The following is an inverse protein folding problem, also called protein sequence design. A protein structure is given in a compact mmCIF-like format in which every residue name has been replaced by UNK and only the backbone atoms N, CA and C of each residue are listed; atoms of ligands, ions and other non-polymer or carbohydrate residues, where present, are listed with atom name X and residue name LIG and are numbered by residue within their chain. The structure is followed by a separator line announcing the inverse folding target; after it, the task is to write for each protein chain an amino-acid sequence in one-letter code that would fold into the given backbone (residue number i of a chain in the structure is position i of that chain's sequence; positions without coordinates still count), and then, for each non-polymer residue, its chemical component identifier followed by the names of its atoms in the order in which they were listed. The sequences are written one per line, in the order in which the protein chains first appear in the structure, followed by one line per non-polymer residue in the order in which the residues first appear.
data_IF_856940464589
#
_entry.id   IF_856940464589
#
_cell.length_a   1.000
_cell.length_b   1.000
_cell.length_c   1.000
_cell.angle_alpha   90.00
_cell.angle_beta   90.00
_cell.angle_gamma   90.00
#
_symmetry.space_group_name_H-M   'P 1'
#
loop_
_entity.id
_entity.type
_entity.pdbx_description
1 polymer ?
#
# COMPACT_ATOMS: atom_id res chain seq x y z
N UNK A 1 1.31 -35.43 -4.52
CA UNK A 1 2.55 -36.71 -3.86
C UNK A 1 2.47 -36.39 -2.75
N UNK A 2 1.85 -36.56 -1.65
CA UNK A 2 2.21 -36.61 0.40
C UNK A 2 2.07 -34.97 0.70
N UNK A 3 0.82 -34.91 0.84
CA UNK A 3 0.42 -34.04 2.33
C UNK A 3 0.61 -34.63 3.21
N UNK A 4 2.10 -34.62 3.86
CA UNK A 4 2.16 -34.86 5.31
C UNK A 4 3.03 -33.74 6.32
N UNK A 5 1.82 -33.31 6.72
CA UNK A 5 2.05 -32.60 8.29
C UNK A 5 3.47 -31.96 8.15
N UNK A 6 3.23 -31.09 8.31
CA UNK A 6 4.16 -29.65 8.67
C UNK A 6 3.73 -29.19 10.16
N UNK A 7 4.12 -30.22 11.04
CA UNK A 7 3.95 -29.92 12.71
C UNK A 7 5.03 -28.53 12.52
N UNK A 8 3.90 -27.44 13.48
CA UNK A 8 5.43 -26.22 13.55
C UNK A 8 6.18 -26.56 15.10
N UNK A 9 7.19 -27.19 14.54
CA UNK A 9 8.54 -27.56 15.09
C UNK A 9 8.79 -26.41 16.42
N UNK A 10 8.05 -26.72 17.93
CA UNK A 10 8.55 -26.18 19.21
C UNK A 10 9.69 -26.05 19.13
N UNK A 11 10.83 -24.99 18.32
CA UNK A 11 12.03 -24.33 19.10
C UNK A 11 11.31 -22.90 19.59
N UNK A 12 10.57 -23.79 20.61
CA UNK A 12 10.57 -22.08 21.87
C UNK A 12 11.87 -22.39 22.41
N UNK A 13 12.91 -21.69 22.03
CA UNK A 13 13.99 -20.90 23.27
C UNK A 13 12.99 -20.81 24.65
N UNK A 14 12.59 -21.52 24.97
CA UNK A 14 11.82 -20.85 26.44
C UNK A 14 13.65 -20.23 27.13
N UNK A 15 12.83 -18.83 27.63
CA UNK A 15 14.33 -17.74 27.94
C UNK A 15 14.03 -19.00 29.21
N UNK A 16 14.97 -18.87 30.06
CA UNK A 16 14.96 -19.53 31.02
C UNK A 16 15.04 -18.55 32.37
N UNK A 17 13.70 -19.44 32.96
CA UNK A 17 12.89 -18.12 33.97
C UNK A 17 14.63 -17.63 34.75
N UNK A 18 14.54 -15.83 35.04
CA UNK A 18 15.71 -15.37 35.23
C UNK A 18 16.49 -14.47 34.66
N UNK A 19 16.12 -14.12 33.20
CA UNK A 19 16.71 -13.58 32.39
C UNK A 19 16.37 -12.62 32.51
N UNK A 20 17.72 -11.59 32.11
CA UNK A 20 17.77 -9.89 32.90
C UNK A 20 17.36 -9.50 31.31
N UNK A 21 16.28 -8.67 31.32
CA UNK A 21 16.13 -7.54 30.60
C UNK A 21 17.44 -7.10 29.84
N UNK A 22 17.54 -7.21 28.76
CA UNK A 22 18.42 -6.37 28.31
C UNK A 22 18.61 -4.81 27.40
N UNK A 23 19.02 -3.67 27.27
CA UNK A 23 19.08 -2.57 26.39
C UNK A 23 19.24 -2.79 24.75
N UNK A 24 19.02 -1.95 23.96
CA UNK A 24 19.35 -2.69 22.67
C UNK A 24 20.86 -2.29 22.60
N UNK A 25 21.70 -1.56 23.07
CA UNK A 25 23.06 -1.19 23.12
C UNK A 25 23.74 -2.70 23.47
N UNK A 26 23.37 -3.65 24.60
CA UNK A 26 24.00 -4.57 24.99
C UNK A 26 23.35 -5.39 24.31
N UNK A 27 22.19 -5.98 23.52
CA UNK A 27 21.97 -6.60 22.16
C UNK A 27 22.87 -6.07 21.49
N UNK A 28 22.68 -4.67 21.03
CA UNK A 28 23.95 -4.55 19.17
C UNK A 28 25.35 -4.78 19.87
N UNK A 29 25.87 -4.69 20.75
CA UNK A 29 27.00 -5.67 21.32
C UNK A 29 27.46 -7.17 21.07
N UNK A 30 26.18 -7.47 21.10
CA UNK A 30 25.94 -9.30 21.03
C UNK A 30 26.19 -9.68 19.48
N UNK A 31 25.28 -8.64 18.95
CA UNK A 31 25.21 -9.16 17.64
C UNK A 31 26.20 -9.05 16.87
N UNK A 32 26.78 -7.82 17.06
CA UNK A 32 28.22 -7.78 16.38
C UNK A 32 29.62 -8.43 17.03
N UNK A 33 28.90 -9.36 17.97
CA UNK A 33 30.42 -10.11 18.73
C UNK A 33 30.19 -11.55 17.95
N UNK A 34 28.53 -11.77 17.78
CA UNK A 34 28.13 -13.10 16.83
C UNK A 34 28.88 -13.19 15.55
N UNK A 35 28.68 -12.07 14.64
CA UNK A 35 28.98 -11.74 13.65
C UNK A 35 30.62 -11.92 13.53
N UNK A 36 31.33 -11.36 13.79
CA UNK A 36 32.19 -11.52 14.08
C UNK A 36 33.35 -12.87 13.93
N UNK A 37 32.54 -13.84 15.23
CA UNK A 37 32.88 -15.31 15.51
C UNK A 37 31.45 -16.24 14.26
N UNK A 38 31.14 -15.67 13.40
CA UNK A 38 30.77 -16.71 12.15
C UNK A 38 31.87 -16.43 11.04
N UNK A 39 31.69 -18.29 11.12
CA UNK A 39 33.04 -19.06 10.27
C UNK A 39 32.39 -18.67 8.54
N UNK A 40 33.76 -18.48 7.67
CA UNK A 40 33.27 -18.62 6.13
C UNK A 40 33.55 -19.83 5.66
N UNK A 41 32.07 -20.38 5.14
CA UNK A 41 31.04 -19.76 4.79
C UNK A 41 30.57 -19.99 6.31
N UNK A 42 29.24 -19.47 7.11
CA UNK A 42 28.48 -19.73 8.45
C UNK A 42 27.78 -21.18 8.37
N UNK A 43 27.68 -21.84 9.55
CA UNK A 43 27.07 -23.41 9.76
C UNK A 43 25.77 -22.38 10.15
N UNK A 44 24.71 -23.40 9.99
CA UNK A 44 23.70 -23.43 10.21
C UNK A 44 22.89 -23.12 11.27
N UNK A 45 23.72 -23.68 12.65
CA UNK A 45 23.45 -23.39 13.88
C UNK A 45 23.62 -21.90 14.60
N UNK A 46 25.27 -21.20 13.66
CA UNK A 46 25.63 -20.00 13.94
C UNK A 46 24.46 -19.00 13.55
N UNK A 47 23.97 -19.17 12.31
CA UNK A 47 23.38 -18.12 11.92
C UNK A 47 21.33 -18.05 12.29
N UNK A 48 21.75 -19.64 12.95
CA UNK A 48 19.97 -19.85 13.92
C UNK A 48 20.08 -18.86 15.48
N UNK A 49 21.82 -18.98 16.00
CA UNK A 49 21.75 -18.45 17.01
C UNK A 49 21.72 -16.79 16.92
N UNK A 50 22.53 -16.44 15.86
CA UNK A 50 22.11 -15.03 15.05
C UNK A 50 20.52 -14.35 15.35
N UNK A 51 19.57 -15.53 14.69
CA UNK A 51 18.07 -15.16 14.16
C UNK A 51 17.44 -14.91 15.68
N UNK A 52 17.82 -15.87 16.56
CA UNK A 52 17.22 -15.97 18.08
C UNK A 52 17.98 -14.26 19.23
N UNK A 53 19.28 -14.07 18.87
CA UNK A 53 19.42 -12.90 19.58
C UNK A 53 18.49 -11.47 18.43
N UNK A 54 17.94 -11.46 17.64
CA UNK A 54 17.44 -10.71 16.68
C UNK A 54 16.08 -10.84 17.37
N UNK A 55 15.48 -11.78 17.52
CA UNK A 55 14.53 -12.01 18.46
C UNK A 55 14.34 -11.51 19.44
N UNK A 56 14.96 -11.62 20.37
CA UNK A 56 15.14 -11.02 21.77
C UNK A 56 15.97 -9.71 21.94
N UNK A 57 15.95 -8.78 20.61
CA UNK A 57 16.55 -7.47 20.80
C UNK A 57 15.06 -6.79 19.98
N UNK A 58 14.49 -7.52 19.93
CA UNK A 58 13.43 -6.75 19.12
C UNK A 58 12.01 -6.82 20.31
N UNK A 59 11.84 -8.13 21.23
CA UNK A 59 11.09 -8.47 22.36
C UNK A 59 11.63 -7.93 23.46
N UNK A 60 12.99 -7.29 23.51
CA UNK A 60 13.37 -6.79 24.83
C UNK A 60 12.69 -5.15 25.15
N UNK A 61 12.90 -4.56 23.51
CA UNK A 61 13.01 -3.46 23.30
C UNK A 61 11.75 -2.85 22.60
N UNK A 62 10.90 -2.46 22.72
CA UNK A 62 9.34 -2.29 22.23
C UNK A 62 9.67 -1.12 21.88
N UNK A 63 10.24 -0.01 22.03
CA UNK A 63 10.24 1.36 21.40
C UNK A 63 11.67 1.76 20.63
N UNK A 64 11.96 0.44 19.98
CA UNK A 64 13.21 0.15 18.92
C UNK A 64 12.97 1.51 17.98
N UNK A 65 13.93 2.39 17.96
CA UNK A 65 14.06 3.36 16.97
C UNK A 65 14.18 3.14 15.53
N UNK A 66 13.80 3.63 14.42
CA UNK A 66 14.29 3.35 13.27
C UNK A 66 15.34 2.93 13.07
N UNK A 67 16.50 3.74 13.25
CA UNK A 67 17.73 2.84 12.79
C UNK A 67 18.26 2.04 13.66
N UNK A 68 17.60 1.52 14.68
CA UNK A 68 18.16 0.58 15.40
C UNK A 68 16.74 -1.07 15.05
N UNK A 69 16.14 -0.43 14.24
CA UNK A 69 15.11 -1.71 13.84
C UNK A 69 16.10 -2.09 12.36
N UNK A 70 16.45 -0.50 11.84
CA UNK A 70 17.02 -1.20 10.25
C UNK A 70 18.51 -1.90 10.31
N UNK A 71 19.39 -1.91 11.92
CA UNK A 71 20.26 -2.48 11.89
C UNK A 71 20.24 -3.81 12.27
N UNK A 72 19.40 -4.70 12.67
CA UNK A 72 18.26 -6.14 13.26
C UNK A 72 17.94 -6.37 11.67
N UNK A 73 17.28 -5.48 11.34
CA UNK A 73 17.20 -6.04 9.66
C UNK A 73 18.26 -6.04 8.71
N UNK A 74 18.94 -5.75 8.87
CA UNK A 74 20.20 -5.44 8.02
C UNK A 74 20.93 -7.17 8.05
N UNK A 75 21.35 -7.51 9.34
CA UNK A 75 21.73 -8.80 9.96
C UNK A 75 20.46 -10.05 9.58
N UNK A 76 19.05 -9.82 9.23
CA UNK A 76 18.41 -10.56 9.00
C UNK A 76 18.49 -11.01 7.77
N UNK A 77 18.66 -9.88 6.76
CA UNK A 77 18.89 -9.73 5.59
C UNK A 77 20.04 -10.93 4.99
N UNK A 78 21.33 -10.70 5.94
CA UNK A 78 22.20 -11.46 5.51
C UNK A 78 22.33 -13.03 5.89
N UNK A 79 21.48 -13.04 6.86
CA UNK A 79 20.62 -14.91 7.40
C UNK A 79 20.42 -14.66 6.44
N UNK A 80 19.51 -14.36 5.59
CA UNK A 80 17.78 -14.89 4.46
C UNK A 80 19.38 -15.00 3.20
N UNK A 81 20.10 -14.60 2.78
CA UNK A 81 21.24 -14.28 2.06
C UNK A 81 21.67 -15.75 1.93
N UNK A 82 22.63 -16.01 3.10
CA UNK A 82 23.02 -17.68 3.74
C UNK A 82 21.84 -18.79 3.18
N UNK A 83 20.96 -18.69 3.91
CA UNK A 83 19.48 -19.58 3.72
C UNK A 83 19.45 -19.85 2.58
N UNK A 84 19.56 -18.81 1.41
CA UNK A 84 18.61 -18.97 -0.10
C UNK A 84 20.25 -19.55 -0.96
N UNK A 85 21.30 -19.47 -0.61
CA UNK A 85 22.40 -19.73 -1.13
C UNK A 85 22.98 -20.93 -1.23
N UNK A 86 22.49 -21.32 0.22
CA UNK A 86 22.99 -22.67 0.90
C UNK A 86 21.82 -23.77 0.46
N UNK A 87 20.41 -23.32 0.28
CA UNK A 87 19.22 -24.18 0.35
C UNK A 87 20.00 -24.58 -1.37
N UNK A 88 19.92 -23.69 -2.30
CA UNK A 88 20.64 -23.65 -3.73
C UNK A 88 21.22 -24.62 -4.19
N UNK A 89 22.38 -24.95 -3.14
CA UNK A 89 23.24 -25.84 -3.22
C UNK A 89 23.20 -27.23 -2.89
N UNK A 90 22.52 -27.57 -1.50
CA UNK A 90 22.70 -28.44 -1.11
C UNK A 90 21.23 -29.45 -0.78
N UNK A 91 20.23 -27.98 -0.99
CA UNK A 91 18.93 -28.60 -0.73
C UNK A 91 18.67 -29.25 0.45
N UNK A 92 19.16 -28.70 1.39
CA UNK A 92 18.85 -29.50 2.67
C UNK A 92 17.93 -28.31 3.18
N UNK A 93 16.43 -29.39 3.85
CA UNK A 93 15.60 -28.68 4.40
C UNK A 93 15.28 -27.29 5.25
N UNK A 94 16.73 -27.49 6.17
CA UNK A 94 17.27 -26.58 7.50
C UNK A 94 17.11 -25.72 6.96
N UNK A 95 17.86 -25.26 5.63
CA UNK A 95 18.50 -24.00 4.96
C UNK A 95 16.76 -23.09 4.39
N UNK A 96 15.92 -24.16 3.78
CA UNK A 96 14.70 -23.15 3.98
C UNK A 96 14.01 -23.00 5.23
N UNK A 97 13.99 -23.84 5.86
CA UNK A 97 13.52 -23.60 7.01
C UNK A 97 14.18 -22.02 8.01
N UNK A 98 15.22 -21.63 8.01
CA UNK A 98 15.97 -20.84 8.30
C UNK A 98 15.73 -19.68 7.67
N UNK A 99 15.21 -19.85 6.12
CA UNK A 99 14.69 -18.39 5.11
C UNK A 99 13.21 -18.59 5.98
N UNK A 100 12.21 -19.24 6.02
CA UNK A 100 11.50 -18.97 6.26
C UNK A 100 11.19 -18.54 7.41
N UNK A 101 11.81 -18.69 8.91
CA UNK A 101 11.56 -18.37 10.11
C UNK A 101 12.35 -16.66 9.92
N UNK A 102 13.18 -16.55 9.14
CA UNK A 102 13.92 -15.27 8.98
C UNK A 102 12.63 -14.48 8.55
N UNK A 103 12.24 -14.66 7.18
CA UNK A 103 11.06 -14.23 6.77
C UNK A 103 9.58 -14.05 7.99
N UNK A 104 9.53 -14.95 8.53
CA UNK A 104 8.35 -14.30 9.91
C UNK A 104 8.67 -13.82 10.98
N UNK A 105 10.24 -13.58 11.57
CA UNK A 105 10.46 -12.47 11.94
C UNK A 105 10.44 -11.23 11.65
N UNK A 106 10.66 -11.08 10.12
CA UNK A 106 11.12 -9.66 9.70
C UNK A 106 9.17 -9.30 9.56
N UNK A 107 8.19 -9.89 9.59
CA UNK A 107 6.99 -9.79 9.20
C UNK A 107 6.28 -8.73 9.98
N UNK A 108 6.44 -8.60 11.26
CA UNK A 108 5.81 -7.44 12.04
C UNK A 108 6.32 -5.92 11.57
N UNK A 109 7.46 -6.30 11.29
CA UNK A 109 8.23 -5.39 10.82
C UNK A 109 8.87 -4.54 9.77
N UNK A 110 8.40 -5.61 8.75
CA UNK A 110 8.86 -5.05 7.57
C UNK A 110 7.68 -5.70 6.42
N UNK A 111 6.48 -4.48 5.79
CA UNK A 111 5.89 -4.73 4.65
C UNK A 111 5.69 -5.73 3.90
N UNK A 112 7.33 -6.10 2.68
CA UNK A 112 7.56 -6.66 1.88
C UNK A 112 7.34 -8.10 2.69
N UNK A 113 8.07 -8.43 3.52
CA UNK A 113 8.18 -9.43 4.20
C UNK A 113 6.81 -10.14 5.08
N UNK A 114 6.79 -9.25 5.49
CA UNK A 114 5.04 -9.81 5.65
C UNK A 114 3.95 -10.33 4.30
N UNK A 115 4.26 -9.30 3.16
CA UNK A 115 3.59 -9.88 2.26
C UNK A 115 3.60 -11.14 1.52
N UNK A 116 4.83 -11.54 1.46
CA UNK A 116 5.82 -13.08 1.49
C UNK A 116 5.11 -13.77 2.24
N UNK A 117 5.63 -14.06 3.47
CA UNK A 117 4.72 -14.90 4.30
C UNK A 117 3.03 -14.70 4.27
N UNK A 118 2.67 -13.85 4.40
CA UNK A 118 1.38 -13.62 4.17
C UNK A 118 0.72 -15.13 3.45
N UNK A 119 1.04 -15.25 2.44
CA UNK A 119 1.04 -16.16 0.96
C UNK A 119 1.83 -17.32 1.13
N UNK A 120 2.74 -17.69 2.29
CA UNK A 120 3.56 -18.65 2.15
C UNK A 120 2.82 -20.29 1.59
N UNK A 121 1.35 -20.42 2.32
CA UNK A 121 0.58 -21.77 2.18
C UNK A 121 -0.07 -22.10 0.50
N UNK A 122 -0.28 -20.59 0.44
CA UNK A 122 -1.16 -20.32 -0.76
C UNK A 122 -0.51 -21.17 -2.23
N UNK A 123 -1.09 -21.38 -3.16
CA UNK A 123 -0.78 -22.03 -4.55
C UNK A 123 -0.16 -21.15 -5.24
N UNK A 124 1.33 -20.94 -6.04
CA UNK A 124 1.68 -19.96 -6.39
C UNK A 124 0.82 -19.38 -7.67
N UNK A 125 -0.02 -19.85 -8.63
CA UNK A 125 -1.07 -19.05 -9.21
C UNK A 125 -2.43 -18.29 -8.60
N UNK A 126 -2.45 -18.28 -7.04
CA UNK A 126 -3.13 -18.19 -6.43
C UNK A 126 -2.68 -16.97 -5.32
N UNK A 127 -1.36 -16.69 -5.67
CA UNK A 127 -0.50 -15.59 -4.90
C UNK A 127 -0.85 -14.75 -5.33
N UNK A 128 -0.86 -13.45 -4.98
CA UNK A 128 -0.96 -11.80 -5.10
C UNK A 128 0.03 -11.24 -5.56
N UNK A 129 1.02 -11.10 -4.22
CA UNK A 129 1.65 -10.36 -4.23
C UNK A 129 3.51 -10.56 -4.73
N UNK A 130 3.89 -12.24 -4.65
CA UNK A 130 5.20 -12.96 -5.73
C UNK A 130 5.09 -12.43 -6.68
N UNK A 131 3.94 -12.66 -7.67
CA UNK A 131 4.10 -12.22 -8.92
C UNK A 131 4.09 -11.00 -9.54
N UNK A 132 3.47 -10.26 -8.80
CA UNK A 132 3.69 -8.56 -8.69
C UNK A 132 5.08 -7.88 -8.26
N UNK A 133 5.59 -8.39 -7.62
CA UNK A 133 6.67 -8.09 -6.36
C UNK A 133 7.22 -7.39 -7.27
N UNK A 134 7.63 -7.42 -8.61
CA UNK A 134 8.92 -6.83 -9.52
C UNK A 134 8.53 -5.05 -9.51
N UNK A 135 7.31 -5.12 -9.76
CA UNK A 135 6.25 -4.06 -10.40
C UNK A 135 5.91 -3.40 -8.82
N UNK A 136 5.28 -3.85 -8.21
CA UNK A 136 4.81 -3.35 -7.02
C UNK A 136 5.78 -3.19 -5.57
N UNK A 137 6.66 -3.67 -5.51
CA UNK A 137 7.85 -3.48 -4.82
C UNK A 137 8.62 -2.16 -4.35
N UNK A 138 7.76 -1.21 -5.41
CA UNK A 138 8.21 0.45 -5.05
C UNK A 138 6.90 1.18 -4.07
N UNK A 139 5.77 0.74 -4.64
CA UNK A 139 4.59 1.16 -3.86
C UNK A 139 4.38 0.16 -2.51
N UNK A 140 5.05 -0.77 -2.38
CA UNK A 140 5.80 -1.71 -0.89
C UNK A 140 6.66 -0.75 0.26
N UNK A 141 7.83 -0.32 -0.61
CA UNK A 141 8.67 0.59 0.04
C UNK A 141 7.44 2.00 0.36
N UNK A 142 7.04 2.39 -0.65
CA UNK A 142 6.32 4.25 -0.04
C UNK A 142 5.49 3.85 1.12
N UNK A 143 4.56 2.43 1.00
CA UNK A 143 3.48 2.09 2.00
C UNK A 143 4.83 1.88 3.94
N UNK A 144 6.17 1.62 3.08
CA UNK A 144 6.77 1.35 4.46
C UNK A 144 7.08 2.56 5.01
N UNK A 145 7.46 3.55 4.09
CA UNK A 145 7.72 4.90 4.32
C UNK A 145 6.67 5.33 5.10
N UNK A 146 5.15 5.49 4.58
CA UNK A 146 3.98 5.56 5.42
C UNK A 146 3.86 5.40 6.67
N UNK A 147 4.13 4.24 7.12
CA UNK A 147 4.10 3.26 8.24
C UNK A 147 5.50 3.75 9.09
N UNK A 148 6.62 4.00 8.67
CA UNK A 148 7.73 4.43 9.75
C UNK A 148 7.64 6.57 9.42
N UNK A 149 6.38 7.10 9.46
CA UNK A 149 6.29 8.12 9.68
C UNK A 149 7.32 8.83 8.99
N UNK A 150 7.87 8.77 7.73
CA UNK A 150 8.91 9.38 6.81
C UNK A 150 7.95 10.29 6.05
N UNK A 151 6.86 9.69 5.59
CA UNK A 151 5.91 10.75 5.01
C UNK A 151 4.48 10.87 5.89
N UNK A 152 3.77 11.40 5.75
CA UNK A 152 2.18 11.83 6.38
C UNK A 152 1.03 11.25 5.64
N UNK A 153 1.42 11.29 4.56
CA UNK A 153 0.27 10.76 3.31
C UNK A 153 1.00 10.16 2.00
N UNK A 154 0.40 9.16 1.84
CA UNK A 154 0.67 8.53 0.86
C UNK A 154 -0.65 8.89 -0.35
N UNK A 155 -0.30 9.16 -1.62
CA UNK A 155 -0.91 8.74 -3.09
C UNK A 155 -0.80 8.05 -3.87
N UNK A 156 -1.57 7.20 -4.30
CA UNK A 156 -1.15 6.17 -5.43
C UNK A 156 -2.37 6.23 -6.32
N UNK A 157 -1.61 6.13 -7.22
CA UNK A 157 -2.30 5.85 -8.43
C UNK A 157 -2.01 5.10 -10.16
N UNK A 158 -2.60 4.13 -10.20
CA UNK A 158 -2.03 2.51 -10.88
C UNK A 158 -3.22 2.68 -11.96
N UNK A 159 -3.01 2.07 -13.09
CA UNK A 159 -4.01 1.59 -14.08
C UNK A 159 -5.35 0.56 -13.24
N UNK A 160 -6.62 0.89 -13.83
CA UNK A 160 -7.84 -0.06 -13.30
C UNK A 160 -7.02 -1.57 -13.28
N UNK A 161 -7.83 -2.65 -12.17
CA UNK A 161 -7.63 -4.24 -12.14
C UNK A 161 -5.76 -4.67 -11.93
N UNK A 162 -4.66 -3.69 -11.83
CA UNK A 162 -3.20 -4.62 -11.59
C UNK A 162 -3.25 -4.56 -9.71
N UNK A 163 -3.83 -4.50 -9.31
CA UNK A 163 -3.66 -4.93 -7.59
C UNK A 163 -3.87 -4.18 -6.87
N UNK A 164 -3.77 -2.29 -6.81
CA UNK A 164 -3.56 -1.17 -6.07
C UNK A 164 -4.87 -1.77 -4.86
N UNK A 165 -6.05 -1.65 -4.91
CA UNK A 165 -7.15 -1.83 -3.56
C UNK A 165 -6.92 -3.29 -2.82
N UNK A 166 -6.07 -4.56 -3.21
CA UNK A 166 -6.04 -5.69 -3.08
C UNK A 166 -4.49 -5.71 -2.02
N UNK A 167 -3.48 -5.00 -2.51
CA UNK A 167 -1.99 -4.36 -1.54
C UNK A 167 -2.69 -3.36 -0.63
N UNK A 168 -3.38 -2.66 -0.41
CA UNK A 168 -4.18 -1.35 0.44
C UNK A 168 -4.70 -2.39 1.26
N UNK A 169 -5.65 -3.19 0.88
CA UNK A 169 -5.97 -4.25 2.02
C UNK A 169 -5.44 -5.32 2.85
N UNK A 170 -3.99 -5.57 2.39
CA UNK A 170 -2.96 -6.09 2.79
C UNK A 170 -2.15 -5.10 3.75
N UNK A 171 -1.66 -4.24 3.24
CA UNK A 171 -1.83 -2.36 4.04
C UNK A 171 -2.19 -2.80 5.36
N UNK A 172 -3.69 -2.05 5.50
CA UNK A 172 -4.43 -2.07 6.57
C UNK A 172 -4.55 -3.80 7.69
N UNK A 173 -4.47 -4.50 7.09
CA UNK A 173 -4.59 -5.74 8.05
C UNK A 173 -3.02 -6.12 8.59
N UNK A 174 -2.36 -5.41 8.08
CA UNK A 174 -0.31 -5.44 8.61
C UNK A 174 -0.45 -4.72 9.73
N UNK A 175 -0.98 -3.27 9.83
CA UNK A 175 -0.81 -1.98 10.24
C UNK A 175 -2.10 -2.80 11.41
N UNK A 176 -3.53 -3.45 11.45
CA UNK A 176 -4.37 -3.66 12.54
C UNK A 176 -3.46 -5.18 13.50
N UNK A 177 -2.92 -5.90 12.36
CA UNK A 177 -2.14 -6.45 13.18
C UNK A 177 -0.92 -6.09 14.28
N UNK A 178 -0.40 -4.85 13.92
CA UNK A 178 0.38 -4.28 15.04
C UNK A 178 0.14 -3.18 15.92
N UNK A 179 -1.10 -2.68 15.46
CA UNK A 179 -2.37 -2.15 16.26
C UNK A 179 -3.31 -2.42 16.45
N UNK A 180 -3.75 -3.58 16.88
CA UNK A 180 -4.93 -4.01 17.07
C UNK A 180 -6.20 -3.11 17.90
N UNK A 181 -5.56 -2.17 18.79
CA UNK A 181 -6.50 -1.24 19.61
C UNK A 181 -6.50 0.25 19.07
N UNK A 182 -5.42 0.15 18.03
CA UNK A 182 -5.85 1.63 17.06
C UNK A 182 -6.73 1.83 16.41
N UNK A 183 -7.43 2.75 16.04
CA UNK A 183 -9.05 3.27 15.14
C UNK A 183 -8.14 3.46 13.77
N UNK A 184 -9.04 3.06 12.40
CA UNK A 184 -8.28 3.19 11.61
C UNK A 184 -10.09 3.13 10.19
N UNK A 185 -10.02 3.87 9.65
CA UNK A 185 -11.27 4.16 8.60
C UNK A 185 -10.77 4.17 7.09
N UNK A 186 -11.84 3.28 6.32
CA UNK A 186 -11.58 3.13 4.87
C UNK A 186 -12.71 3.88 4.73
N UNK A 187 -12.97 4.71 3.50
CA UNK A 187 -13.50 5.50 2.57
C UNK A 187 -13.56 5.02 0.88
N UNK A 188 -14.44 5.18 0.20
CA UNK A 188 -14.84 5.03 -1.27
C UNK A 188 -15.83 5.41 -1.92
N UNK A 189 -16.27 5.72 -2.86
CA UNK A 189 -17.28 6.24 -3.53
C UNK A 189 -18.70 5.84 -3.30
N UNK A 190 -18.80 4.20 -2.79
CA UNK A 190 -19.86 4.07 -2.51
C UNK A 190 -19.80 3.24 -1.10
N UNK A 191 -20.41 2.75 -0.05
CA UNK A 191 -21.20 1.23 0.72
C UNK A 191 -20.58 0.03 0.16
N UNK A 192 -21.23 -0.38 -1.29
CA UNK A 192 -20.88 -1.38 -1.75
C UNK A 192 -19.04 -1.68 -1.87
N UNK A 193 -18.37 -0.45 -2.00
CA UNK A 193 -16.77 -0.34 -2.23
C UNK A 193 -16.48 -0.90 -0.72
N UNK A 194 -17.03 -0.12 0.26
CA UNK A 194 -16.32 -0.07 1.85
C UNK A 194 -16.70 -1.86 2.17
N UNK A 195 -18.06 -2.11 1.83
CA UNK A 195 -18.47 -3.66 2.60
C UNK A 195 -17.55 -4.82 1.90
N UNK A 196 -16.90 -4.64 0.27
CA UNK A 196 -15.85 -5.88 -0.19
C UNK A 196 -15.09 -5.09 0.56
N UNK A 197 -14.09 -4.38 0.69
CA UNK A 197 -12.87 -3.81 1.53
C UNK A 197 -12.95 -4.54 2.98
N UNK A 198 -14.42 -4.47 3.75
CA UNK A 198 -14.45 -5.05 5.11
C UNK A 198 -14.22 -6.31 4.90
N UNK A 199 -15.30 -6.73 3.78
CA UNK A 199 -14.91 -8.60 3.73
C UNK A 199 -13.70 -9.43 3.47
N UNK A 200 -13.46 -8.33 2.54
CA UNK A 200 -11.71 -9.06 1.92
C UNK A 200 -10.37 -8.63 3.17
N UNK A 201 -10.50 -7.57 4.11
CA UNK A 201 -9.57 -7.59 5.33
C UNK A 201 -9.99 -8.53 6.56
N UNK A 202 -11.60 -8.81 6.58
CA UNK A 202 -11.37 -9.94 7.60
C UNK A 202 -11.48 -11.04 7.17
N UNK A 203 -10.96 -11.82 5.59
CA UNK A 203 -10.62 -12.83 5.13
C UNK A 203 -9.12 -12.98 5.50
N UNK A 204 -8.28 -11.86 5.40
CA UNK A 204 -6.71 -11.99 5.60
C UNK A 204 -6.34 -12.23 7.07
N UNK A 205 -7.43 -11.90 7.09
CA UNK A 205 -7.02 -12.04 9.11
C UNK A 205 -7.53 -13.37 9.66
N UNK A 206 -8.85 -14.25 9.39
CA UNK A 206 -9.50 -15.34 9.31
C UNK A 206 -9.02 -16.65 8.73
N UNK A 207 -8.95 -16.11 7.73
CA UNK A 207 -8.66 -17.43 6.76
C UNK A 207 -7.39 -18.41 6.68
N UNK A 208 -7.49 -19.90 6.70
CA UNK A 208 -6.21 -20.50 7.33
C UNK A 208 -5.14 -20.40 6.03
N UNK A 209 -5.76 -19.92 4.38
CA UNK A 209 -5.54 -19.83 3.63
C UNK A 209 -4.02 -18.66 3.60
N UNK A 210 -4.03 -17.76 4.74
CA UNK A 210 -3.19 -16.80 4.88
C UNK A 210 -2.86 -16.99 6.27
N UNK A 211 -1.27 -16.47 6.40
CA UNK A 211 -0.62 -16.96 7.71
C UNK A 211 -0.76 -15.79 8.47
N UNK A 212 -1.58 -14.99 8.99
CA UNK A 212 -1.71 -13.33 9.88
C UNK A 212 -1.73 -14.16 10.81
N UNK A 213 -2.25 -15.22 11.24
CA UNK A 213 -2.25 -15.49 12.69
C UNK A 213 -0.75 -16.31 13.36
N UNK A 214 -0.06 -16.82 12.52
CA UNK A 214 1.33 -16.74 12.72
C UNK A 214 2.53 -15.23 12.77
N UNK A 215 2.02 -14.71 12.02
CA UNK A 215 2.67 -13.01 12.49
C UNK A 215 2.19 -12.57 13.65
N UNK A 216 1.45 -12.46 13.69
CA UNK A 216 0.45 -11.43 14.77
C UNK A 216 -0.80 -12.67 16.03
N UNK A 217 -0.36 -13.56 16.64
CA UNK A 217 -0.40 -15.00 17.39
C UNK A 217 -1.15 -14.77 18.25
N UNK A 218 -1.31 -12.96 18.80
CA UNK A 218 -2.40 -12.41 19.68
C UNK A 218 -3.58 -11.72 19.60
N UNK A 219 -3.50 -11.31 17.74
CA UNK A 219 -4.66 -10.82 17.11
C UNK A 219 -6.18 -11.66 16.80
N UNK A 220 -6.98 -11.53 16.94
CA UNK A 220 -8.42 -12.26 16.89
C UNK A 220 -9.32 -11.11 16.53
N UNK A 221 -9.96 -11.47 15.48
CA UNK A 221 -11.52 -10.42 15.71
C UNK A 221 -12.52 -10.85 16.99
N UNK A 222 -12.76 -9.92 18.11
CA UNK A 222 -12.94 -9.69 19.11
C UNK A 222 -14.55 -9.90 18.63
N UNK A 223 -14.91 -8.75 18.03
CA UNK A 223 -16.07 -8.33 18.02
C UNK A 223 -16.45 -7.86 16.27
N UNK A 224 -17.21 -7.60 16.00
CA UNK A 224 -17.41 -7.36 14.23
C UNK A 224 -19.46 -7.12 14.30
N UNK A 225 -19.72 -5.89 13.53
CA UNK A 225 -20.82 -5.75 12.98
C UNK A 225 -20.55 -5.74 11.48
N UNK A 226 -21.07 -6.93 10.63
CA UNK A 226 -21.16 -6.84 9.04
C UNK A 226 -22.62 -5.80 9.09
N UNK A 227 -23.37 -5.52 9.20
CA UNK A 227 -23.85 -4.61 8.87
C UNK A 227 -23.59 -2.75 9.09
N UNK A 228 -22.85 -2.66 9.83
CA UNK A 228 -21.97 -1.15 10.17
C UNK A 228 -21.07 -1.38 8.91
N UNK A 229 -19.93 -2.32 8.89
CA UNK A 229 -18.46 -2.67 8.48
C UNK A 229 -17.46 -2.15 9.29
N UNK A 230 -17.90 -2.52 10.67
CA UNK A 230 -17.12 -1.92 11.81
C UNK A 230 -16.56 -3.24 12.14
N UNK A 231 -15.20 -3.64 12.76
CA UNK A 231 -14.57 -4.87 13.20
C UNK A 231 -13.21 -4.26 14.41
N UNK A 232 -13.48 -5.12 15.52
CA UNK A 232 -12.73 -4.58 16.45
C UNK A 232 -11.73 -6.04 16.97
N UNK A 233 -10.46 -5.99 16.63
CA UNK A 233 -9.20 -6.36 16.86
C UNK A 233 -9.01 -6.65 18.56
N UNK A 234 -9.18 -6.02 19.31
CA UNK A 234 -8.68 -6.53 20.74
C UNK A 234 -9.90 -5.60 21.56
N UNK A 235 -9.53 -6.27 22.72
CA UNK A 235 -10.64 -5.91 23.67
C UNK A 235 -11.58 -4.69 23.89
N UNK A 236 -12.85 -4.40 23.54
CA UNK A 236 -14.22 -3.23 23.73
C UNK A 236 -13.08 -2.02 23.90
N UNK A 237 -12.58 -1.57 22.77
CA UNK A 237 -12.68 0.01 22.71
C UNK A 237 -13.78 0.43 22.08
N UNK A 238 -14.10 1.89 22.26
CA UNK A 238 -15.14 3.12 22.14
C UNK A 238 -15.55 2.54 20.76
N UNK A 239 -14.42 2.74 19.61
CA UNK A 239 -14.58 2.81 18.63
C UNK A 239 -13.85 1.77 17.93
N UNK A 240 -14.16 1.38 16.80
CA UNK A 240 -13.89 -0.30 16.00
C UNK A 240 -12.26 0.24 15.70
N UNK A 241 -11.42 -1.06 15.19
CA UNK A 241 -10.13 -1.15 14.81
C UNK A 241 -10.34 -0.62 13.37
N UNK A 242 -11.35 -0.94 12.76
CA UNK A 242 -11.03 -0.76 11.09
C UNK A 242 -13.14 -0.60 11.01
N UNK A 243 -13.24 0.86 10.63
CA UNK A 243 -14.48 1.12 10.06
C UNK A 243 -14.62 1.68 8.59
N UNK A 244 -15.47 0.28 7.97
CA UNK A 244 -15.47 1.20 6.35
C UNK A 244 -16.60 1.34 5.80
N UNK A 245 -16.76 2.46 5.06
CA UNK A 245 -17.89 3.19 4.55
C UNK A 245 -17.59 4.02 3.82
N UNK A 246 -18.79 3.96 2.80
CA UNK A 246 -19.28 4.92 1.78
C UNK A 246 -19.13 6.43 2.02
N UNK A 247 -18.40 7.58 1.31
CA UNK A 247 -18.13 8.58 1.55
C UNK A 247 -19.64 9.79 2.00
N UNK A 248 -20.98 8.55 1.43
CA UNK A 248 -22.24 9.06 1.53
C UNK A 248 -22.78 9.11 2.63
N UNK A 249 -22.22 7.98 3.69
CA UNK A 249 -22.24 7.48 4.68
C UNK A 249 -22.34 8.36 6.06
N UNK A 250 -22.61 7.50 7.50
CA UNK A 250 -22.82 8.38 8.17
C UNK A 250 -21.03 8.26 8.90
N UNK A 251 -20.82 9.04 8.73
CA UNK A 251 -19.33 9.52 9.44
C UNK A 251 -18.98 10.40 11.02
N UNK A 252 -19.94 11.35 11.18
CA UNK A 252 -20.23 12.10 12.31
C UNK A 252 -20.31 11.77 13.47
N UNK A 253 -19.76 11.43 14.50
CA UNK A 253 -19.69 10.99 15.92
C UNK A 253 -20.14 9.20 15.89
N UNK A 254 -19.30 8.57 14.56
CA UNK A 254 -19.17 7.28 14.34
C UNK A 254 -17.88 7.06 13.92
N UNK A 255 -16.95 7.49 13.63
CA UNK A 255 -15.71 6.96 13.01
C UNK A 255 -14.85 8.26 13.96
N UNK A 256 -13.37 7.60 14.36
CA UNK A 256 -12.39 8.16 14.79
C UNK A 256 -11.30 7.35 14.59
N UNK A 257 -10.05 8.58 13.96
CA UNK A 257 -9.04 8.03 13.61
C UNK A 257 -7.92 7.92 14.47
N UNK A 258 -7.14 7.27 14.80
CA UNK A 258 -6.41 7.55 16.65
C UNK A 258 -5.44 8.33 15.90
N UNK A 259 -4.38 8.85 16.76
CA UNK A 259 -2.94 9.59 16.47
C UNK A 259 -1.91 8.56 15.33
N UNK A 260 -2.43 7.00 15.65
CA UNK A 260 -0.84 6.32 15.15
C UNK A 260 -1.99 5.00 13.59
N UNK A 261 -3.42 5.95 13.35
CA UNK A 261 -4.47 5.10 12.60
C UNK A 261 -4.25 5.88 11.33
N UNK A 262 -5.12 4.97 10.29
CA UNK A 262 -5.01 5.55 9.03
C UNK A 262 -6.24 5.91 8.38
N UNK A 263 -6.53 6.99 7.42
CA UNK A 263 -7.82 7.23 6.96
C UNK A 263 -7.31 6.51 5.58
N UNK A 264 -7.77 5.83 5.07
CA UNK A 264 -7.58 4.77 3.75
C UNK A 264 -8.97 5.52 2.90
N UNK A 265 -8.33 5.89 1.71
CA UNK A 265 -9.56 6.46 1.13
C UNK A 265 -9.25 5.45 -0.67
N UNK A 266 -10.41 5.01 -1.29
CA UNK A 266 -10.04 4.03 -2.44
C UNK A 266 -11.16 4.53 -3.67
N UNK A 267 -10.56 5.13 -4.32
CA UNK A 267 -11.51 5.38 -5.67
C UNK A 267 -12.81 6.37 -5.54
N UNK A 268 -12.32 7.78 -5.12
CA UNK A 268 -13.46 8.49 -4.57
C UNK A 268 -14.27 8.67 -5.91
N UNK A 269 -13.99 9.06 -7.08
CA UNK A 269 -14.49 9.16 -7.94
C UNK A 269 -15.26 8.05 -8.94
N UNK A 270 -16.62 7.86 -9.14
CA UNK A 270 -17.46 6.93 -9.49
C UNK A 270 -17.34 6.10 -10.44
N UNK A 271 -17.36 7.55 -11.28
CA UNK A 271 -16.95 7.55 -12.68
C UNK A 271 -16.94 8.58 -13.85
N UNK A 272 -16.97 8.49 -15.35
CA UNK A 272 -17.17 9.24 -16.33
C UNK A 272 -17.29 10.12 -15.98
N UNK A 273 -19.06 10.17 -16.03
CA UNK A 273 -19.60 11.73 -15.80
C UNK A 273 -19.41 12.14 -14.70
N UNK A 274 -19.08 11.80 -13.42
CA UNK A 274 -18.72 12.28 -11.68
C UNK A 274 -17.46 13.36 -12.73
N UNK A 275 -16.38 12.81 -13.48
CA UNK A 275 -15.29 12.90 -13.77
C UNK A 275 -15.40 14.53 -14.70
N UNK A 276 -16.35 14.75 -15.46
CA UNK A 276 -16.36 15.43 -16.27
C UNK A 276 -17.26 16.85 -15.69
N UNK A 277 -17.07 16.79 -14.42
CA UNK A 277 -18.62 17.83 -13.91
C UNK A 277 -17.26 18.53 -12.74
N UNK A 278 -17.03 20.00 -13.13
CA UNK A 278 -16.21 20.84 -12.39
C UNK A 278 -17.04 20.62 -11.14
N UNK A 279 -18.23 20.85 -10.76
CA UNK A 279 -18.94 21.08 -9.57
C UNK A 279 -18.78 19.83 -9.12
N UNK A 280 -19.46 19.11 -9.16
CA UNK A 280 -18.97 17.44 -8.82
C UNK A 280 -17.55 16.82 -7.98
N UNK A 281 -16.46 17.13 -8.84
CA UNK A 281 -15.40 17.00 -8.60
C UNK A 281 -14.76 18.17 -7.73
N UNK A 282 -15.16 19.27 -7.60
CA UNK A 282 -15.24 20.46 -6.49
C UNK A 282 -16.11 20.06 -4.94
N UNK A 283 -17.68 19.47 -5.28
CA UNK A 283 -18.05 18.70 -3.94
C UNK A 283 -17.59 17.27 -3.50
N UNK A 284 -16.76 16.51 -3.99
CA UNK A 284 -16.41 15.47 -4.03
C UNK A 284 -14.89 16.11 -3.50
N UNK A 285 -14.67 16.99 -3.69
CA UNK A 285 -12.99 17.15 -2.69
C UNK A 285 -13.34 18.22 -1.22
N UNK A 286 -14.14 18.25 -1.21
CA UNK A 286 -15.39 19.64 -0.23
C UNK A 286 -15.74 18.28 1.19
N UNK A 287 -16.24 16.80 0.37
CA UNK A 287 -16.90 15.73 1.06
C UNK A 287 -15.86 15.06 2.05
N UNK A 288 -14.65 14.93 1.01
CA UNK A 288 -13.71 14.35 1.25
C UNK A 288 -12.86 15.30 2.12
N UNK A 289 -12.53 16.58 2.19
CA UNK A 289 -12.26 17.09 3.45
C UNK A 289 -13.14 17.82 5.06
N UNK A 290 -13.88 17.72 4.32
CA UNK A 290 -15.15 17.84 5.68
C UNK A 290 -15.67 17.09 6.26
N UNK A 291 -15.76 15.73 5.80
CA UNK A 291 -16.25 14.27 6.27
C UNK A 291 -14.98 13.74 6.80
N UNK A 292 -14.47 13.17 5.80
CA UNK A 292 -13.36 11.88 6.42
C UNK A 292 -12.26 12.98 7.17
N UNK A 293 -11.40 13.64 6.68
CA UNK A 293 -10.37 14.24 6.98
C UNK A 293 -10.67 14.88 8.67
N UNK A 294 -11.63 15.74 8.65
CA UNK A 294 -12.52 15.93 10.20
C UNK A 294 -12.30 14.73 11.04
N UNK A 295 -12.23 13.45 10.71
CA UNK A 295 -11.88 12.67 12.01
C UNK A 295 -10.68 11.99 12.42
N UNK A 296 -9.81 12.53 11.64
CA UNK A 296 -8.60 12.22 12.14
C UNK A 296 -8.18 13.06 13.36
N UNK A 297 -7.22 12.16 14.05
CA UNK A 297 -6.58 13.09 15.24
C UNK A 297 -4.90 13.42 14.73
N UNK A 298 -4.51 14.06 15.61
CA UNK A 298 -3.14 14.99 15.08
C UNK A 298 -1.77 13.48 15.17
N UNK A 299 -1.30 13.43 14.45
CA UNK A 299 -0.25 12.12 14.03
C UNK A 299 -0.63 10.87 13.42
N UNK A 300 -2.63 10.88 13.20
CA UNK A 300 -2.68 9.70 12.38
C UNK A 300 -1.97 10.46 10.18
N UNK A 301 -2.21 9.02 9.97
CA UNK A 301 -1.47 8.98 8.55
C UNK A 301 -2.58 9.04 7.50
N UNK A 302 -2.34 9.07 6.10
CA UNK A 302 -3.43 9.22 5.08
C UNK A 302 -2.74 7.94 3.37
N UNK A 303 -3.75 7.37 3.57
CA UNK A 303 -3.25 6.93 2.26
C UNK A 303 -4.23 6.45 1.03
N UNK A 304 -4.31 7.58 0.25
CA UNK A 304 -5.01 7.75 -0.46
C UNK A 304 -4.74 6.86 -2.06
N UNK A 305 -5.78 6.07 -2.78
CA UNK A 305 -5.83 5.34 -3.96
C UNK A 305 -6.54 5.72 -4.87
N UNK A 306 -6.67 5.80 -5.92
CA UNK A 306 -7.28 6.04 -6.91
C UNK A 306 -7.07 5.52 -8.91
N UNK A 307 -7.83 5.40 -9.46
CA UNK A 307 -7.68 6.04 -11.12
C UNK A 307 -7.79 6.77 -11.34
N UNK A 308 -7.20 7.61 -12.13
CA UNK A 308 -7.22 8.97 -12.19
C UNK A 308 -8.61 9.24 -13.27
N UNK A 309 -8.60 10.28 -13.08
CA UNK A 309 -9.81 10.47 -14.20
C UNK A 309 -9.73 12.57 -15.11
N UNK A 310 -9.28 12.64 -14.35
CA UNK A 310 -9.16 14.41 -14.43
C UNK A 310 -7.79 15.06 -13.57
N UNK A 311 -7.38 16.19 -13.89
CA UNK A 311 -6.57 16.59 -13.01
C UNK A 311 -6.95 17.31 -11.96
N UNK A 312 -8.02 17.51 -11.84
CA UNK A 312 -9.24 18.44 -10.66
C UNK A 312 -9.62 16.98 -9.87
N UNK A 313 -9.39 16.12 -10.11
CA UNK A 313 -9.69 14.92 -9.13
C UNK A 313 -9.20 15.08 -7.80
N UNK A 314 -9.80 14.51 -6.59
CA UNK A 314 -9.52 14.73 -5.41
C UNK A 314 -7.65 14.41 -5.29
N UNK A 315 -7.36 13.38 -5.57
CA UNK A 315 -5.55 12.86 -5.99
C UNK A 315 -5.25 13.63 -6.70
N UNK A 316 -5.13 14.83 -7.86
CA UNK A 316 -4.96 15.37 -8.78
C UNK A 316 -4.79 16.64 -8.14
N UNK A 317 -5.67 17.13 -6.74
CA UNK A 317 -6.22 18.38 -6.59
C UNK A 317 -5.00 18.60 -5.34
N UNK A 318 -4.99 17.26 -4.53
CA UNK A 318 -3.73 16.97 -3.20
C UNK A 318 -2.53 16.85 -3.91
N UNK A 319 -2.04 16.39 -5.04
CA UNK A 319 -0.87 16.41 -5.97
C UNK A 319 -0.32 17.72 -6.25
N UNK A 320 -1.29 18.38 -6.86
CA UNK A 320 -1.03 20.49 -7.36
C UNK A 320 -0.71 21.17 -5.95
N UNK A 321 -1.20 20.98 -4.82
CA UNK A 321 -1.37 21.40 -3.66
C UNK A 321 -0.64 21.82 -3.10
N UNK A 322 0.31 19.84 -2.70
CA UNK A 322 1.28 19.59 -2.41
C UNK A 322 2.52 19.25 -2.75
N UNK A 323 2.98 19.29 -3.94
CA UNK A 323 3.58 19.09 -4.71
C UNK A 323 4.99 19.01 -4.40
N UNK A 324 5.42 20.00 -3.36
CA UNK A 324 7.30 19.89 -2.71
C UNK A 324 7.04 20.10 -1.17
N UNK A 325 6.00 19.72 -0.97
CA UNK A 325 5.80 19.16 0.64
C UNK A 325 6.62 17.91 0.82
N UNK A 326 7.96 17.70 1.31
CA UNK A 326 8.08 16.43 1.68
C UNK A 326 7.58 15.69 2.44
N UNK A 327 6.11 15.70 3.15
CA UNK A 327 5.25 14.98 3.66
C UNK A 327 4.84 14.20 2.98
N UNK A 328 4.62 14.59 1.94
CA UNK A 328 3.41 14.07 0.88
C UNK A 328 4.11 13.42 -0.13
N UNK A 329 3.90 12.05 -0.51
CA UNK A 329 4.25 11.32 -1.90
C UNK A 329 3.20 10.90 -2.84
N UNK A 330 3.70 11.36 -3.79
CA UNK A 330 2.82 10.60 -4.90
C UNK A 330 3.03 9.50 -5.90
N UNK A 331 2.70 8.20 -5.89
CA UNK A 331 3.07 7.16 -6.48
C UNK A 331 2.66 6.70 -7.90
N UNK A 332 3.06 6.97 -8.82
CA UNK A 332 2.33 7.09 -10.21
C UNK A 332 3.01 5.05 -11.29
N UNK A 333 1.92 4.39 -11.79
CA UNK A 333 2.84 3.55 -12.55
C UNK A 333 2.21 3.62 -14.09
N UNK A 334 2.28 3.95 -15.17
CA UNK A 334 1.75 3.44 -16.10
C UNK A 334 1.12 2.34 -16.29
N UNK A 335 0.70 1.88 -17.60
CA UNK A 335 0.17 1.07 -18.16
C UNK A 335 1.11 0.61 -18.68
N UNK A 336 1.83 1.18 -19.65
CA UNK A 336 3.29 1.22 -20.54
C UNK A 336 4.29 2.31 -19.92
N UNK A 337 5.67 1.43 -20.44
CA UNK A 337 6.66 1.95 -20.05
C UNK A 337 7.19 3.12 -20.89
N UNK A 338 8.86 3.57 -21.14
CA UNK A 338 8.94 4.64 -22.44
C UNK A 338 9.14 3.36 -23.39
N UNK A 339 9.04 2.51 -23.27
CA UNK A 339 9.93 1.57 -24.67
C UNK A 339 8.27 0.35 -24.68
N UNK A 340 7.13 1.48 -24.69
CA UNK A 340 5.91 0.79 -25.43
C UNK A 340 5.73 -0.41 -24.44
N UNK A 341 6.12 -1.00 -23.58
CA UNK A 341 6.25 -2.09 -23.10
C UNK A 341 5.17 -2.14 -21.50
N UNK A 342 4.47 -3.76 -21.07
CA UNK A 342 3.80 -3.66 -19.86
C UNK A 342 4.27 -3.22 -19.03
N UNK A 343 4.15 -2.31 -18.26
CA UNK A 343 4.73 -2.23 -16.61
C UNK A 343 3.89 -3.70 -15.80
N UNK A 344 3.24 -4.14 -16.17
CA UNK A 344 1.85 -5.67 -14.95
C UNK A 344 1.69 -6.40 -16.15
N UNK A 345 3.21 -6.83 -16.57
CA UNK A 345 3.05 -8.36 -17.35
C UNK A 345 3.65 -9.17 -16.24
N UNK A 346 2.70 -9.87 -15.62
CA UNK A 346 2.79 -10.65 -14.57
C UNK A 346 2.65 -12.20 -15.20
N UNK A 347 3.44 -12.81 -14.10
CA UNK A 347 3.40 -14.42 -14.45
C UNK A 347 2.01 -14.97 -14.70
N UNK A 348 0.93 -14.40 -13.72
CA UNK A 348 -0.21 -14.48 -13.35
C UNK A 348 -1.54 -13.72 -13.25
N UNK A 349 -2.11 -13.56 -14.07
CA UNK A 349 -3.11 -12.41 -13.76
C UNK A 349 -2.46 -11.22 -13.89
N UNK A 350 -1.80 -11.33 -15.18
CA UNK A 350 -0.74 -9.83 -15.40
C UNK A 350 -1.74 -9.64 -16.83
N UNK A 351 -1.11 -8.17 -17.10
CA UNK A 351 -2.18 -7.50 -18.69
C UNK A 351 -0.67 -7.30 -19.56
N UNK A 352 -0.83 -8.01 -20.89
CA UNK A 352 0.43 -8.45 -21.87
C UNK A 352 0.43 -6.80 -22.61
N UNK A 353 2.01 -6.62 -23.36
CA UNK A 353 1.70 -5.55 -23.89
C UNK A 353 0.40 -5.45 -25.05
N UNK A 354 0.55 -6.61 -25.86
CA UNK A 354 -0.66 -6.69 -26.74
C UNK A 354 -2.04 -6.23 -25.68
N UNK A 355 -1.99 -6.59 -24.77
CA UNK A 355 -3.61 -6.18 -24.31
C UNK A 355 -3.65 -4.46 -23.73
N UNK A 356 -2.58 -4.03 -23.68
CA UNK A 356 -2.53 -2.71 -23.75
C UNK A 356 -2.66 -1.88 -24.89
N UNK A 357 -1.81 -2.51 -25.64
CA UNK A 357 -1.73 -1.76 -26.87
C UNK A 357 -3.28 -1.82 -27.54
N UNK A 358 -4.21 -3.13 -27.68
CA UNK A 358 -5.65 -3.18 -28.15
C UNK A 358 -6.43 -1.87 -27.53
N UNK A 359 -6.09 -1.69 -25.97
CA UNK A 359 -7.03 -1.06 -25.18
C UNK A 359 -6.83 0.25 -25.60
N UNK A 360 -5.85 0.84 -26.04
CA UNK A 360 -5.10 2.40 -26.71
C UNK A 360 -6.16 2.45 -27.74
N UNK A 361 -6.36 1.34 -28.20
CA UNK A 361 -6.23 1.70 -30.00
C UNK A 361 -8.41 1.93 -29.60
N UNK A 362 -8.93 1.52 -28.43
CA UNK A 362 -10.50 1.24 -28.20
C UNK A 362 -10.71 2.33 -27.34
N UNK A 363 -9.93 2.62 -26.70
CA UNK A 363 -10.48 3.62 -25.54
C UNK A 363 -10.51 5.33 -26.62
N UNK A 364 -10.96 5.93 -26.00
CA UNK A 364 -11.17 7.82 -26.15
C UNK A 364 -9.60 8.03 -25.29
N UNK A 365 -8.57 8.76 -26.20
CA UNK A 365 -7.24 8.87 -25.84
C UNK A 365 -7.48 9.19 -24.62
N UNK A 366 -8.38 10.30 -24.09
CA UNK A 366 -8.31 10.97 -22.95
C UNK A 366 -8.35 10.15 -21.43
N UNK A 367 -9.14 9.15 -21.72
CA UNK A 367 -9.32 8.12 -20.56
C UNK A 367 -7.82 7.31 -21.01
N UNK A 368 -7.58 7.04 -21.92
CA UNK A 368 -6.62 6.36 -22.07
C UNK A 368 -5.06 7.01 -21.40
N UNK A 369 -4.99 8.33 -21.78
CA UNK A 369 -4.07 8.95 -20.88
C UNK A 369 -4.31 9.22 -19.32
N UNK A 370 -5.68 9.30 -19.09
CA UNK A 370 -6.13 9.71 -17.46
C UNK A 370 -5.90 8.01 -16.75
N UNK A 371 -6.67 7.33 -17.24
CA UNK A 371 -6.64 6.18 -16.43
C UNK A 371 -5.91 5.01 -16.67
N UNK A 372 -5.47 5.13 -17.70
CA UNK A 372 -4.09 4.02 -17.84
C UNK A 372 -2.45 4.59 -17.97
N UNK A 373 -2.08 5.45 -18.39
CA UNK A 373 -1.15 6.03 -18.23
C UNK A 373 -0.65 7.33 -17.36
N UNK A 374 -1.69 7.36 -16.16
CA UNK A 374 -1.95 8.09 -15.52
C UNK A 374 -0.86 9.92 -15.46
N UNK A 375 -1.36 9.98 -16.74
CA UNK A 375 -1.47 11.72 -17.25
C UNK A 375 -3.16 12.21 -17.00
N UNK A 376 -3.94 12.81 -16.77
CA UNK A 376 -5.38 13.18 -17.25
C UNK A 376 -4.31 14.62 -17.23
N UNK A 377 -4.77 15.12 -18.60
CA UNK A 377 -5.21 16.66 -18.97
C UNK A 377 -6.31 17.37 -19.09
N UNK A 378 -6.46 18.68 -18.92
CA UNK A 378 -7.73 19.45 -18.76
C UNK A 378 -8.37 19.24 -20.31
N UNK A 379 -9.51 19.02 -20.85
CA UNK A 379 -9.92 18.88 -21.69
C UNK A 379 -10.57 20.63 -21.63
N UNK A 380 -9.48 21.68 -22.28
CA UNK A 380 -9.78 22.65 -22.58
C UNK A 380 -10.69 22.85 -23.69
N UNK A 381 -11.73 23.72 -23.57
CA UNK A 381 -12.83 23.40 -24.68
C UNK A 381 -12.32 23.48 -26.09
N UNK A 382 -11.99 21.89 -26.57
CA UNK A 382 -11.47 21.96 -27.85
C UNK A 382 -11.98 22.04 -28.96
N UNK A 383 -12.96 22.89 -28.99
CA UNK A 383 -13.71 23.36 -30.66
C UNK A 383 -12.37 23.96 -31.38
N UNK A 384 -11.31 24.31 -30.88
CA UNK A 384 -10.20 24.54 -31.41
C UNK A 384 -8.78 24.25 -30.54
N UNK A 385 -7.80 23.21 -31.03
CA UNK A 385 -6.96 23.19 -30.45
C UNK A 385 -5.81 24.17 -30.63
N UNK A 386 -4.90 24.95 -29.61
CA UNK A 386 -4.40 26.14 -29.75
C UNK A 386 -3.52 26.25 -31.03
N UNK A 387 -2.71 25.07 -31.28
CA UNK A 387 -2.21 24.47 -33.24
C UNK A 387 -3.17 24.92 -33.95
N UNK A 388 -4.36 25.12 -33.78
CA UNK A 388 -5.40 25.38 -35.04
C UNK A 388 -5.77 27.00 -35.15
N UNK A 389 -5.32 27.71 -33.77
CA UNK A 389 -5.48 29.10 -34.27
C UNK A 389 -4.37 29.76 -34.59
N UNK A 390 -4.52 30.35 -35.81
CA UNK A 390 -4.14 31.19 -36.59
C UNK A 390 -3.72 32.50 -35.90
N UNK A 391 -2.80 33.43 -35.01
CA UNK A 391 -2.75 34.68 -35.05
C UNK A 391 -1.83 35.41 -35.52
N UNK A 392 -2.94 36.41 -35.76
CA UNK A 392 -2.65 37.77 -36.71
C UNK A 392 -1.41 38.52 -35.38
N UNK A 393 -0.28 38.58 -36.15
CA UNK A 393 0.24 40.00 -35.19
C UNK A 393 0.89 41.13 -36.12
N UNK A 394 0.24 42.19 -36.18
CA UNK A 394 -0.05 43.44 -36.96
C UNK A 394 -1.20 44.43 -37.11
N UNK A 395 -0.78 45.57 -37.12
CA UNK A 395 -1.85 46.69 -37.48
C UNK A 395 -2.79 45.78 -38.91
N UNK A 396 -4.52 45.85 -38.10
CA UNK A 396 -5.20 45.76 -39.23
C UNK A 396 -5.12 46.39 -40.40
N UNK A 397 -5.41 46.02 -41.66
CA UNK A 397 -5.04 46.74 -42.78
C UNK A 397 -6.36 47.86 -42.83
N UNK A 398 -6.11 49.36 -42.51
CA UNK A 398 -6.69 50.53 -42.90
C UNK A 398 -7.64 50.50 -44.32
N UNK A 399 -8.95 49.32 -44.66
CA UNK A 399 -9.83 49.98 -45.83
C UNK A 399 -9.39 48.20 -46.11
N UNK A 400 -10.64 48.09 -47.14
CA UNK A 400 -10.38 46.80 -47.77
C UNK A 400 -11.23 45.66 -47.04
N UNK A 401 -12.39 45.90 -45.61
CA UNK A 401 -13.31 44.33 -45.00
C UNK A 401 -14.41 45.08 -46.21
N UNK A 402 -15.10 44.17 -46.60
CA UNK A 402 -16.60 44.10 -47.41
C UNK A 402 -17.43 44.07 -46.30
N UNK A 403 -16.89 43.47 -44.71
CA UNK A 403 -17.94 43.11 -44.01
C UNK A 403 -16.83 42.95 -42.62
N UNK A 404 -17.15 43.64 -41.38
CA UNK A 404 -16.85 43.57 -40.27
C UNK A 404 -18.10 42.56 -39.40
N UNK A 405 -17.55 41.32 -38.46
CA UNK A 405 -18.55 40.72 -37.34
C UNK A 405 -17.73 40.22 -36.57
N UNK A 406 -18.16 40.87 -35.26
CA UNK A 406 -17.79 40.66 -34.35
C UNK A 406 -18.57 39.50 -33.42
N UNK A 407 -18.19 38.57 -32.75
CA UNK A 407 -18.64 37.65 -32.15
C UNK A 407 -17.99 37.65 -30.48
N UNK A 408 -19.09 37.64 -29.41
CA UNK A 408 -18.56 37.56 -28.64
C UNK A 408 -19.28 36.34 -27.82
N UNK A 409 -18.60 35.01 -26.78
CA UNK A 409 -19.23 34.20 -26.72
C UNK A 409 -18.77 34.77 -24.73
N UNK A 410 -20.02 34.95 -24.07
CA UNK A 410 -20.13 35.28 -22.48
C UNK A 410 -20.21 33.97 -21.91
N UNK A 411 -18.86 33.03 -21.71
CA UNK A 411 -18.74 31.75 -20.86
C UNK A 411 -18.78 31.99 -19.26
N UNK A 412 -20.23 31.52 -18.90
CA UNK A 412 -20.67 31.39 -17.58
C UNK A 412 -19.71 30.51 -16.93
#
# INVERSE_FOLDING_TARGET
LNESLYEPSTFEYQRKEGSIFMDFQGHRAIINSLKRQLESPPSYESLSYLLAELRYTMEDNTDVTLDGRDFVMAYSGYIKKWAVNKYSSTRDRQWDKLYWDTIRFEAPYIFDSFLIYMERKRREKKKFYIPRRKTLKIVVDDLQDLEDRKIDFLGISLPPRVGKSTLCIFFMAWVMGKRPAGHNAMSGHSGILADRFYRDASKLIESEEYTFREIFPQVRIANRSAEKNEMYLDAVESFATLTCRGIDGTWTGAVDISDDGYLYVDDLIRDRQESLSPTRLENRYQDYLNILVDRKNDGSRELMVGTRWNVMDPLGRLEKEHKHDPRYRFRKIPALDENDESNFQYEYGGFSTKYYRDMREKLDPNEWWAKFMQKPFVREGLLFPENDLRYFYGLLPEGGFVRTVTACDVAW
#
